data_IF_450816712554
#
_entry.id   IF_450816712554
#
_cell.length_a   1.000
_cell.length_b   1.000
_cell.length_c   1.000
_cell.angle_alpha   90.00
_cell.angle_beta   90.00
_cell.angle_gamma   90.00
#
_symmetry.space_group_name_H-M   'P 1'
#
loop_
_entity.id
_entity.type
_entity.pdbx_description
1 polymer ?
#
# COMPACT_ATOMS: atom_id res chain seq x y z
N UNK A 1 3.53 26.29 -12.82
CA UNK A 1 3.79 25.04 -12.67
C UNK A 1 4.75 24.42 -13.55
N UNK A 2 6.06 23.86 -13.04
CA UNK A 2 6.31 23.26 -14.30
C UNK A 2 6.79 21.55 -13.45
N UNK A 3 5.97 21.03 -15.08
CA UNK A 3 5.74 19.23 -14.51
C UNK A 3 6.62 18.45 -15.19
N UNK A 4 7.37 17.70 -14.46
CA UNK A 4 8.33 16.64 -14.88
C UNK A 4 8.14 15.12 -14.51
N UNK A 5 7.87 14.72 -15.69
CA UNK A 5 7.96 13.06 -15.99
C UNK A 5 9.06 12.36 -15.61
N UNK A 6 8.86 11.65 -14.70
CA UNK A 6 9.92 10.49 -14.93
C UNK A 6 9.77 9.34 -15.58
N UNK A 7 10.34 9.13 -16.56
CA UNK A 7 10.64 7.90 -17.24
C UNK A 7 10.15 6.17 -16.37
N UNK A 8 9.63 5.46 -16.60
CA UNK A 8 9.63 3.82 -15.99
C UNK A 8 10.74 3.53 -15.59
N UNK A 9 12.07 3.42 -16.06
CA UNK A 9 13.08 2.97 -15.77
C UNK A 9 14.11 3.40 -14.53
N UNK A 10 13.76 5.17 -14.77
CA UNK A 10 14.51 6.00 -14.22
C UNK A 10 13.49 5.49 -12.71
N UNK A 11 12.18 5.83 -12.58
CA UNK A 11 11.46 5.79 -11.79
C UNK A 11 11.67 4.34 -10.79
N UNK A 12 11.95 3.47 -11.67
CA UNK A 12 12.07 1.90 -10.75
C UNK A 12 13.54 2.18 -10.07
N UNK A 13 14.49 2.69 -10.77
CA UNK A 13 15.90 2.82 -10.54
C UNK A 13 15.71 3.90 -8.97
N UNK A 14 15.02 4.68 -8.84
CA UNK A 14 15.13 5.67 -7.98
C UNK A 14 14.55 4.81 -6.51
N UNK A 15 13.52 4.07 -6.84
CA UNK A 15 12.66 3.19 -6.27
C UNK A 15 13.62 2.31 -5.25
N UNK A 16 14.46 1.42 -6.33
CA UNK A 16 15.79 1.17 -5.62
C UNK A 16 16.73 1.86 -4.40
N UNK A 17 17.05 3.04 -5.27
CA UNK A 17 18.17 3.59 -4.02
C UNK A 17 17.24 4.25 -2.98
N UNK A 18 15.89 4.78 -3.10
CA UNK A 18 15.48 5.24 -2.19
C UNK A 18 14.95 3.96 -1.03
N UNK A 19 14.88 2.20 -1.30
CA UNK A 19 14.84 1.59 -0.62
C UNK A 19 16.37 1.54 0.02
N UNK A 20 17.46 1.43 -0.27
CA UNK A 20 18.93 1.45 0.07
C UNK A 20 19.12 2.43 1.00
N UNK A 21 18.22 3.82 0.63
CA UNK A 21 18.40 4.77 1.37
C UNK A 21 17.47 4.78 2.76
N UNK A 22 16.48 4.08 2.48
CA UNK A 22 15.21 3.95 3.37
C UNK A 22 15.79 3.01 4.50
N UNK A 23 16.58 1.81 4.20
CA UNK A 23 17.45 0.99 4.97
C UNK A 23 18.47 1.39 5.70
N UNK A 24 19.48 2.37 5.16
CA UNK A 24 20.43 3.06 5.88
C UNK A 24 19.92 4.10 6.75
N UNK A 25 18.76 5.10 6.52
CA UNK A 25 18.08 5.52 7.70
C UNK A 25 17.07 4.29 8.95
N UNK A 26 16.82 3.15 8.56
CA UNK A 26 16.34 2.55 9.71
C UNK A 26 17.48 2.06 10.40
N UNK A 27 18.95 1.62 9.90
CA UNK A 27 19.64 1.27 10.52
C UNK A 27 20.66 2.18 11.71
N UNK A 28 20.67 3.47 10.82
CA UNK A 28 21.38 4.48 11.49
C UNK A 28 19.90 5.24 13.20
N UNK A 29 18.93 5.11 12.62
CA UNK A 29 17.61 6.04 13.72
C UNK A 29 17.06 5.02 14.28
N UNK A 30 17.99 5.10 15.79
CA UNK A 30 16.59 4.11 16.76
C UNK A 30 15.69 4.46 16.54
N UNK A 31 15.00 5.76 16.51
CA UNK A 31 13.42 5.72 16.53
C UNK A 31 12.83 4.78 15.35
N UNK A 32 13.14 4.87 14.32
CA UNK A 32 12.66 3.93 13.04
C UNK A 32 13.07 2.94 13.47
N UNK A 33 13.82 2.18 13.69
CA UNK A 33 14.30 0.74 14.33
C UNK A 33 13.19 0.57 15.16
N UNK A 34 13.26 1.57 16.60
CA UNK A 34 12.09 0.78 17.64
C UNK A 34 10.81 0.75 17.54
N UNK A 35 10.39 1.30 16.44
CA UNK A 35 9.01 1.38 16.10
C UNK A 35 9.03 0.54 14.66
N UNK A 36 10.09 0.25 14.31
CA UNK A 36 9.88 -1.23 13.55
C UNK A 36 9.33 -0.57 11.98
N UNK A 37 9.33 0.91 11.62
CA UNK A 37 8.86 1.21 10.72
C UNK A 37 9.99 0.43 9.30
N UNK A 38 8.99 -0.16 8.74
CA UNK A 38 9.44 -0.70 7.16
C UNK A 38 10.65 0.16 6.70
N UNK A 39 11.62 -0.60 5.92
CA UNK A 39 12.46 0.27 5.30
C UNK A 39 12.05 0.80 4.08
N UNK A 40 10.80 0.51 3.51
CA UNK A 40 10.46 0.90 2.03
C UNK A 40 9.13 2.07 2.34
N UNK A 41 9.06 2.19 3.80
CA UNK A 41 7.88 3.56 4.50
C UNK A 41 9.28 4.73 4.77
N UNK A 42 10.44 4.50 5.59
CA UNK A 42 11.27 5.39 5.94
C UNK A 42 11.91 5.99 4.06
N UNK A 43 12.09 5.25 3.22
CA UNK A 43 12.65 5.59 2.17
C UNK A 43 11.76 6.44 1.25
N UNK A 44 10.23 6.14 1.21
CA UNK A 44 9.22 6.70 1.02
C UNK A 44 8.65 8.03 1.11
N UNK A 45 9.13 7.96 2.69
CA UNK A 45 9.14 9.40 3.83
C UNK A 45 10.22 10.49 2.95
N UNK A 46 11.50 9.61 2.68
CA UNK A 46 12.48 10.50 2.13
C UNK A 46 12.16 11.30 0.32
N UNK A 47 11.62 10.50 0.24
CA UNK A 47 11.23 10.70 -1.62
C UNK A 47 10.11 11.72 -1.35
N UNK A 48 9.10 11.95 -0.42
CA UNK A 48 7.61 12.60 -0.36
C UNK A 48 8.84 14.12 0.05
N UNK A 49 9.80 13.72 1.36
CA UNK A 49 10.03 15.35 1.87
C UNK A 49 10.88 15.93 0.61
N UNK A 50 11.70 15.47 -0.38
CA UNK A 50 12.58 15.75 -1.29
C UNK A 50 11.90 16.00 -2.64
N UNK A 51 10.63 15.81 -2.71
CA UNK A 51 9.50 16.07 -4.00
C UNK A 51 8.41 17.24 -3.59
N UNK A 52 8.57 17.30 -2.36
CA UNK A 52 7.65 18.31 -1.10
C UNK A 52 8.78 19.66 -1.23
N UNK A 53 10.25 19.06 -1.17
CA UNK A 53 10.89 20.57 -1.10
C UNK A 53 11.00 20.91 -2.31
N UNK A 54 11.14 19.98 -3.74
CA UNK A 54 11.49 21.25 -4.85
C UNK A 54 10.25 21.59 -5.39
N UNK A 55 8.62 21.14 -5.05
CA UNK A 55 7.63 21.84 -5.35
C UNK A 55 7.52 22.99 -4.43
N UNK A 56 8.04 23.17 -3.06
CA UNK A 56 7.99 24.40 -2.25
C UNK A 56 8.91 25.47 -2.65
N UNK A 57 10.40 25.05 -3.36
CA UNK A 57 11.35 25.65 -3.76
C UNK A 57 11.31 26.48 -5.10
N UNK A 58 10.65 25.50 -6.22
CA UNK A 58 10.88 25.33 -7.11
C UNK A 58 9.36 25.58 -8.65
N UNK A 59 8.36 25.02 -7.71
CA UNK A 59 7.25 24.80 -8.18
C UNK A 59 7.15 23.98 -9.08
N UNK A 60 8.28 22.70 -8.91
CA UNK A 60 8.27 21.58 -9.86
C UNK A 60 7.08 20.65 -9.08
N UNK A 61 6.47 20.04 -9.86
CA UNK A 61 5.88 19.22 -9.64
C UNK A 61 6.23 17.46 -10.50
N UNK A 62 6.86 16.54 -9.78
CA UNK A 62 7.56 15.48 -10.41
C UNK A 62 6.17 14.41 -10.18
N UNK A 63 6.23 13.85 -11.56
CA UNK A 63 4.98 13.13 -11.43
C UNK A 63 6.16 11.47 -12.47
N UNK A 64 6.15 10.70 -11.42
CA UNK A 64 6.73 9.15 -11.83
C UNK A 64 5.71 7.89 -12.67
N UNK A 65 6.67 8.17 -13.81
CA UNK A 65 5.35 6.63 -14.03
C UNK A 65 5.71 5.13 -13.70
N UNK A 66 4.98 4.55 -13.43
CA UNK A 66 5.30 3.21 -12.53
C UNK A 66 4.48 1.53 -13.37
N UNK A 67 5.20 1.90 -14.90
CA UNK A 67 4.42 0.82 -15.20
C UNK A 67 5.40 -0.52 -15.09
N UNK A 68 6.84 -0.39 -14.48
CA UNK A 68 7.54 -1.37 -14.13
C UNK A 68 7.02 -2.22 -12.92
N UNK A 69 6.73 -1.40 -12.06
CA UNK A 69 5.81 -1.20 -10.81
C UNK A 69 4.66 -2.01 -10.84
N UNK A 70 3.46 -1.62 -11.96
CA UNK A 70 2.77 -2.92 -12.06
C UNK A 70 2.92 -4.22 -12.49
N UNK A 71 3.83 -4.35 -13.94
CA UNK A 71 4.10 -5.60 -14.22
C UNK A 71 5.02 -6.29 -13.41
N UNK A 72 5.70 -5.56 -12.49
CA UNK A 72 6.19 -6.47 -11.16
C UNK A 72 5.48 -6.86 -10.12
N UNK A 73 4.13 -6.24 -9.91
CA UNK A 73 2.93 -6.64 -9.10
C UNK A 73 2.30 -7.98 -9.50
N UNK A 74 2.39 -7.97 -10.73
CA UNK A 74 1.35 -8.86 -11.97
C UNK A 74 2.43 -10.24 -11.59
N UNK A 75 3.58 -10.23 -11.95
CA UNK A 75 4.84 -11.36 -11.58
C UNK A 75 5.12 -11.31 -10.04
N UNK A 76 4.21 -10.92 -8.85
CA UNK A 76 4.43 -11.25 -7.44
C UNK A 76 3.51 -12.04 -7.72
N UNK A 77 2.00 -11.73 -7.97
CA UNK A 77 0.31 -12.53 -7.63
C UNK A 77 0.59 -13.60 -8.41
N UNK A 78 1.09 -13.83 -9.47
CA UNK A 78 1.22 -15.08 -10.17
C UNK A 78 2.20 -15.95 -9.76
N UNK A 79 3.39 -15.33 -8.95
CA UNK A 79 4.15 -16.14 -8.32
C UNK A 79 3.61 -17.08 -6.99
N UNK A 80 2.74 -16.59 -6.06
CA UNK A 80 1.85 -16.34 -5.19
C UNK A 80 1.29 -17.73 -5.98
N UNK A 81 0.30 -17.44 -7.02
CA UNK A 81 -0.81 -18.26 -7.11
C UNK A 81 -0.04 -19.90 -8.12
N UNK A 82 1.02 -19.60 -8.19
CA UNK A 82 1.69 -20.50 -9.19
C UNK A 82 2.28 -21.76 -7.82
N UNK A 83 2.87 -20.91 -7.10
CA UNK A 83 3.03 -21.87 -5.63
C UNK A 83 1.96 -22.40 -4.91
N UNK A 84 0.99 -22.35 -5.06
CA UNK A 84 -0.57 -22.45 -4.46
C UNK A 84 -0.38 -24.19 -4.57
N UNK A 85 -0.48 -25.39 -3.67
CA UNK A 85 -0.69 -26.37 -3.98
C UNK A 85 -2.24 -26.92 -3.82
N UNK A 86 -3.03 -27.12 -4.19
CA UNK A 86 -4.47 -27.89 -3.35
C UNK A 86 -4.45 -28.73 -2.21
N UNK A 87 -2.91 -29.48 -2.62
CA UNK A 87 -2.64 -30.98 -1.40
C UNK A 87 -2.21 -30.18 -0.35
N UNK A 88 -1.54 -29.31 -0.71
CA UNK A 88 -0.73 -28.33 0.92
C UNK A 88 -1.96 -27.55 1.50
N UNK A 89 -3.17 -27.05 1.02
CA UNK A 89 -4.20 -26.49 1.68
C UNK A 89 -5.31 -27.91 2.05
N UNK A 90 -5.70 -28.89 1.70
CA UNK A 90 -6.03 -30.08 1.86
C UNK A 90 -5.64 -30.68 3.50
N UNK A 91 -4.58 -30.82 3.52
CA UNK A 91 -3.62 -31.50 4.58
C UNK A 91 -3.42 -30.10 5.95
N UNK A 92 -4.19 -28.96 5.47
CA UNK A 92 -4.06 -27.96 6.62
C UNK A 92 -5.56 -28.29 7.30
N UNK A 93 -5.98 -29.10 6.61
CA UNK A 93 -7.19 -29.57 7.95
C UNK A 93 -8.65 -28.83 8.28
N UNK A 94 -8.73 -29.09 9.45
CA UNK A 94 -9.90 -28.15 10.20
C UNK A 94 -9.53 -27.14 10.91
N UNK A 95 -7.90 -26.84 11.43
CA UNK A 95 -7.06 -25.53 11.48
C UNK A 95 -7.23 -24.68 10.69
N UNK A 96 -7.10 -25.01 9.22
CA UNK A 96 -7.43 -24.00 8.14
C UNK A 96 -8.53 -23.41 7.60
N UNK A 97 -9.33 -24.33 7.89
CA UNK A 97 -11.02 -23.90 8.10
C UNK A 97 -11.26 -23.14 9.01
N UNK A 98 -10.87 -23.39 10.23
CA UNK A 98 -11.43 -22.38 11.13
C UNK A 98 -10.65 -21.00 11.00
N UNK A 99 -9.44 -21.01 10.46
CA UNK A 99 -8.54 -19.80 9.75
C UNK A 99 -9.27 -19.28 8.88
N UNK A 100 -9.58 -19.50 8.00
CA UNK A 100 -10.66 -19.10 6.70
C UNK A 100 -11.76 -18.49 7.45
N UNK A 101 -12.35 -19.30 8.58
CA UNK A 101 -13.69 -18.38 8.79
C UNK A 101 -13.09 -17.49 9.65
N UNK A 102 -12.79 -17.28 10.45
CA UNK A 102 -12.13 -16.48 10.99
C UNK A 102 -11.27 -14.78 10.24
N UNK A 103 -10.42 -15.47 9.45
CA UNK A 103 -10.26 -14.17 8.47
C UNK A 103 -10.95 -13.50 7.79
N UNK A 104 -12.39 -14.18 7.20
CA UNK A 104 -13.38 -14.12 6.21
C UNK A 104 -14.31 -12.60 7.29
N UNK A 105 -14.62 -13.51 8.54
CA UNK A 105 -15.48 -12.73 9.36
C UNK A 105 -14.54 -11.27 9.49
N UNK A 106 -13.06 -11.58 10.01
CA UNK A 106 -12.28 -10.21 10.20
C UNK A 106 -12.67 -9.03 9.07
N UNK A 107 -12.38 -9.96 7.87
CA UNK A 107 -12.53 -9.08 6.34
C UNK A 107 -13.43 -8.15 6.76
N UNK A 108 -15.19 -8.94 6.42
CA UNK A 108 -16.33 -8.50 6.44
C UNK A 108 -16.45 -7.62 8.15
N UNK A 109 -15.90 -7.75 9.35
CA UNK A 109 -15.63 -6.92 10.50
C UNK A 109 -15.21 -5.59 9.82
N UNK A 110 -14.16 -5.68 9.24
CA UNK A 110 -13.12 -4.39 9.48
C UNK A 110 -13.98 -3.58 7.80
N UNK A 111 -14.74 -4.04 7.04
CA UNK A 111 -15.23 -3.36 5.69
C UNK A 111 -16.19 -2.54 6.47
N UNK A 112 -17.33 -3.53 7.40
CA UNK A 112 -18.60 -2.48 7.93
C UNK A 112 -17.83 -1.50 9.08
N UNK A 113 -17.19 -1.54 9.76
CA UNK A 113 -16.09 -0.23 10.51
C UNK A 113 -15.63 0.86 9.41
N UNK A 114 -15.07 0.19 8.44
CA UNK A 114 -14.55 1.03 7.22
C UNK A 114 -15.79 2.11 6.48
N UNK A 115 -16.48 1.34 6.53
CA UNK A 115 -17.71 2.30 5.87
C UNK A 115 -18.26 2.91 6.77
N UNK A 116 -18.58 2.60 7.90
CA UNK A 116 -18.97 3.36 8.87
C UNK A 116 -18.20 4.41 9.44
N UNK A 117 -16.95 4.56 9.68
CA UNK A 117 -15.98 5.47 9.76
C UNK A 117 -15.81 6.58 8.30
N UNK A 118 -16.19 5.68 7.84
CA UNK A 118 -16.21 6.63 6.11
C UNK A 118 -17.39 7.53 6.51
N UNK A 119 -18.50 7.17 6.18
CA UNK A 119 -19.55 7.95 6.68
C UNK A 119 -19.85 9.23 7.85
N UNK A 120 -19.32 8.63 9.06
CA UNK A 120 -19.03 9.61 10.01
C UNK A 120 -18.33 10.81 10.08
N UNK A 121 -17.75 10.56 8.63
CA UNK A 121 -16.59 11.83 8.24
C UNK A 121 -17.00 12.59 6.62
N UNK A 122 -18.21 12.08 6.63
CA UNK A 122 -19.08 12.74 5.43
C UNK A 122 -18.29 12.14 3.99
N UNK A 123 -17.72 11.23 4.11
CA UNK A 123 -16.87 10.53 2.86
C UNK A 123 -18.13 9.13 2.24
N UNK A 124 -17.60 8.88 0.82
CA UNK A 124 -18.20 7.86 0.30
C UNK A 124 -18.36 6.92 0.85
N UNK A 125 -19.07 6.20 1.55
CA UNK A 125 -18.91 4.75 2.26
C UNK A 125 -18.53 3.89 1.81
N UNK A 126 -18.30 3.62 -0.07
CA UNK A 126 -17.67 2.69 -0.27
C UNK A 126 -15.99 2.97 -0.15
N UNK A 127 -15.34 3.97 0.03
CA UNK A 127 -14.01 4.29 0.08
C UNK A 127 -13.43 4.35 1.86
N UNK A 128 -14.47 3.49 2.28
CA UNK A 128 -13.85 3.00 3.68
C UNK A 128 -13.21 1.70 3.40
N UNK A 129 -14.07 0.83 2.27
CA UNK A 129 -13.75 -0.74 2.09
C UNK A 129 -11.99 -0.06 1.57
N UNK A 130 -11.88 0.87 0.86
CA UNK A 130 -10.28 0.74 0.65
C UNK A 130 -9.07 0.85 1.83
N UNK A 131 -10.06 2.12 2.67
CA UNK A 131 -9.27 2.59 3.93
C UNK A 131 -9.20 0.64 4.81
N UNK A 132 -10.29 0.49 4.73
CA UNK A 132 -10.46 -1.08 5.22
C UNK A 132 -9.54 -2.39 5.07
N UNK A 133 -10.33 -3.19 4.52
CA UNK A 133 -9.80 -4.68 4.42
C UNK A 133 -8.92 -4.76 3.05
N UNK A 134 -9.09 -4.23 2.13
CA UNK A 134 -8.16 -3.23 1.05
C UNK A 134 -6.77 -3.17 1.39
N UNK A 135 -6.60 -2.37 2.24
CA UNK A 135 -5.40 -1.66 2.49
C UNK A 135 -4.77 -2.82 3.62
N UNK A 136 -5.54 -2.62 5.01
CA UNK A 136 -4.83 -3.44 6.32
C UNK A 136 -4.62 -4.87 5.97
N UNK A 137 -5.25 -5.27 5.78
CA UNK A 137 -5.82 -6.95 5.32
C UNK A 137 -5.09 -7.32 4.04
N UNK A 138 -5.33 -6.66 2.64
CA UNK A 138 -4.75 -6.51 1.43
C UNK A 138 -2.98 -6.37 1.47
N UNK A 139 -3.08 -5.08 2.40
CA UNK A 139 -1.53 -4.31 1.59
C UNK A 139 -1.62 -3.53 0.94
N UNK A 140 -0.41 -3.23 0.39
CA UNK A 140 0.00 -2.23 -0.73
C UNK A 140 -0.44 -2.78 -2.05
N UNK A 141 0.22 -4.18 -2.35
CA UNK A 141 -0.10 -5.05 -3.54
C UNK A 141 -1.79 -4.71 -3.42
N UNK A 142 -2.73 -5.36 -2.96
CA UNK A 142 -3.99 -5.26 -3.31
C UNK A 142 -4.68 -3.78 -3.21
N UNK A 143 -4.00 -3.02 -2.19
CA UNK A 143 -4.59 -1.56 -2.76
C UNK A 143 -4.11 -1.08 -4.13
N UNK A 144 -2.95 -1.02 -4.74
CA UNK A 144 -2.69 -0.93 -6.22
C UNK A 144 -2.97 -1.50 -7.29
N UNK A 145 -3.94 -2.80 -7.30
CA UNK A 145 -4.66 -3.74 -7.91
C UNK A 145 -5.93 -3.39 -7.59
N UNK A 146 -6.51 -2.81 -6.42
CA UNK A 146 -8.27 -2.51 -6.56
C UNK A 146 -8.37 -0.81 -7.43
N UNK A 147 -7.15 0.00 -6.17
CA UNK A 147 -7.92 1.27 -6.88
C UNK A 147 -8.14 1.92 -8.56
N UNK A 148 -7.89 1.62 -9.21
CA UNK A 148 -7.86 1.60 -10.64
C UNK A 148 -9.67 1.57 -10.85
N UNK A 149 -9.61 0.47 -10.36
CA UNK A 149 -11.53 -0.22 -10.35
C UNK A 149 -12.54 0.53 -9.45
N UNK A 150 -11.84 1.19 -8.07
CA UNK A 150 -12.61 1.67 -7.52
C UNK A 150 -12.71 3.21 -7.95
N UNK A 151 -11.54 3.63 -8.71
CA UNK A 151 -11.74 5.22 -9.15
C UNK A 151 -12.83 4.72 -10.31
N UNK A 152 -12.35 4.18 -11.55
CA UNK A 152 -13.31 3.98 -12.40
C UNK A 152 -15.15 3.23 -12.24
N UNK A 153 -14.96 2.57 -11.96
CA UNK A 153 -16.46 1.72 -11.43
C UNK A 153 -17.40 2.49 -10.11
N UNK A 154 -16.24 3.05 -9.17
CA UNK A 154 -16.74 3.60 -7.99
C UNK A 154 -17.40 4.80 -7.62
N UNK A 155 -16.37 5.65 -8.37
CA UNK A 155 -16.54 7.05 -8.88
C UNK A 155 -14.53 7.77 -7.76
N UNK A 156 -14.52 6.87 -7.01
CA UNK A 156 -13.72 7.41 -5.86
C UNK A 156 -12.12 7.74 -6.57
N UNK A 157 -11.90 8.93 -6.71
CA UNK A 157 -10.92 9.24 -7.76
C UNK A 157 -9.49 9.27 -7.00
N UNK A 158 -9.33 9.50 -5.78
CA UNK A 158 -8.73 9.18 -4.74
C UNK A 158 -8.15 7.96 -3.74
N UNK A 159 -8.49 6.67 -4.40
CA UNK A 159 -9.02 5.85 -4.32
C UNK A 159 -7.34 4.96 -3.40
N UNK A 160 -6.29 5.77 -4.55
CA UNK A 160 -4.97 5.34 -4.31
C UNK A 160 -4.62 5.79 -3.27
N UNK A 161 -4.40 7.04 -2.90
CA UNK A 161 -3.87 7.78 -2.23
C UNK A 161 -4.38 7.50 -0.41
N UNK A 162 -6.04 7.34 -0.87
CA UNK A 162 -6.49 6.83 0.69
C UNK A 162 -5.96 5.48 0.92
N UNK A 163 -5.97 4.53 -0.48
CA UNK A 163 -5.61 3.09 0.30
C UNK A 163 -4.03 3.13 0.90
N UNK A 164 -3.31 3.69 0.03
CA UNK A 164 -1.40 4.06 0.37
C UNK A 164 -1.70 4.54 1.66
N UNK A 165 -2.06 5.90 2.46
CA UNK A 165 -2.00 6.25 3.66
C UNK A 165 -2.79 5.09 4.31
N UNK A 166 -3.81 4.67 4.69
CA UNK A 166 -4.16 4.17 5.36
C UNK A 166 -3.59 2.53 5.46
N UNK A 167 -2.48 2.03 4.38
CA UNK A 167 -1.80 0.80 4.93
C UNK A 167 -0.50 1.63 5.47
N UNK A 168 -0.08 2.67 5.01
CA UNK A 168 1.21 3.15 5.93
C UNK A 168 0.86 3.27 7.11
N UNK A 169 -0.38 4.21 7.41
CA UNK A 169 -0.70 4.30 8.99
C UNK A 169 -0.74 3.16 9.43
N UNK A 170 -1.47 2.15 9.35
CA UNK A 170 -2.06 0.67 9.35
C UNK A 170 -0.78 -0.18 10.31
N UNK A 171 0.51 0.18 9.43
CA UNK A 171 2.02 -0.79 9.34
C UNK A 171 2.34 -0.01 10.41
N UNK A 172 3.01 1.61 10.56
CA UNK A 172 3.17 2.18 11.74
C UNK A 172 2.70 1.61 12.95
N UNK A 173 0.97 1.62 13.24
CA UNK A 173 0.30 1.75 14.09
C UNK A 173 0.69 -0.10 15.37
N UNK A 174 0.29 -0.76 13.75
CA UNK A 174 0.98 -2.27 14.05
C UNK A 174 2.13 -2.41 14.45
N UNK A 175 3.14 -1.60 14.90
CA UNK A 175 4.61 -1.92 15.04
C UNK A 175 4.58 -1.42 16.34
N UNK A 176 4.04 -0.36 16.68
CA UNK A 176 3.84 0.56 17.85
C UNK A 176 3.15 -0.52 19.02
#
# INVERSE_FOLDING_TARGET
MTFFTVHPFHSFNLAVVLLIAGKILTLNIDLLRRYSIPEPVAGGFLCIAVTGLLWALFDLKVSFEVGIRDFLLLVFFAGIGLKSDIRTLLAGGRPLVILLILATSFILLQNFAGMGLARLFGMEPKAGLMVGSVSLTGGVGTTLAWAPIFAEKLGITNALELGVAANTVGLIAACV
#
